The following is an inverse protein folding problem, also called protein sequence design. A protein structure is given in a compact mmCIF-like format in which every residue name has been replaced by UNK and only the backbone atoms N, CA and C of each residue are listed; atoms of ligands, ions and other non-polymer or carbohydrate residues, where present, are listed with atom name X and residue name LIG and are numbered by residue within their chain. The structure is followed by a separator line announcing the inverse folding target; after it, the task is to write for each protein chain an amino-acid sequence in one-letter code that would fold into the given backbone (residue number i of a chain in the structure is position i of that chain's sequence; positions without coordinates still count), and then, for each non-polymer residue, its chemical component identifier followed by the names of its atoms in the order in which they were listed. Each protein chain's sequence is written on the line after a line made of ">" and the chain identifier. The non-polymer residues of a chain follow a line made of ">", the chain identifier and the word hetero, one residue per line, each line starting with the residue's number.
data_IF_258053637137
#
_entry.id   IF_258053637137
#
_cell.length_a   1.000
_cell.length_b   1.000
_cell.length_c   1.000
_cell.angle_alpha   90.00
_cell.angle_beta   90.00
_cell.angle_gamma   90.00
#
_symmetry.space_group_name_H-M   'P 1'
#
loop_
_entity.id
_entity.type
_entity.pdbx_description
1 polymer ?
#
# COMPACT_ATOMS: atom_id res chain seq x y z
N UNK A 1 -35.01 -19.98 -14.80
CA UNK A 1 -34.48 -19.22 -13.71
C UNK A 1 -35.13 -18.50 -13.87
N UNK A 2 -35.78 -17.49 -12.28
CA UNK A 2 -36.93 -16.79 -12.01
C UNK A 2 -36.07 -15.41 -11.64
N UNK A 3 -35.85 -14.45 -12.26
CA UNK A 3 -35.21 -12.91 -11.74
C UNK A 3 -34.69 -13.17 -10.18
N UNK A 4 -35.73 -13.75 -9.03
CA UNK A 4 -35.13 -13.74 -8.06
C UNK A 4 -34.20 -14.81 -7.80
N UNK A 5 -33.76 -15.65 -8.36
CA UNK A 5 -33.10 -16.69 -8.41
C UNK A 5 -31.92 -15.91 -8.87
N UNK A 6 -31.83 -15.66 -9.81
CA UNK A 6 -30.68 -14.90 -10.44
C UNK A 6 -30.05 -13.78 -8.89
N UNK A 7 -30.87 -12.93 -8.18
CA UNK A 7 -30.65 -12.42 -7.43
C UNK A 7 -29.95 -13.22 -6.28
N UNK A 8 -30.81 -14.31 -5.72
CA UNK A 8 -30.10 -15.15 -4.83
C UNK A 8 -28.81 -15.77 -5.03
N UNK A 9 -28.83 -16.34 -6.20
CA UNK A 9 -27.09 -16.26 -6.60
C UNK A 9 -26.10 -15.30 -6.43
N UNK A 10 -26.52 -13.76 -6.97
CA UNK A 10 -26.05 -12.98 -6.97
C UNK A 10 -25.26 -12.91 -5.13
N UNK A 11 -26.35 -12.68 -4.42
CA UNK A 11 -25.86 -12.47 -2.93
C UNK A 11 -24.99 -13.53 -2.83
N UNK A 12 -25.07 -15.19 -2.83
CA UNK A 12 -24.59 -15.73 -2.77
C UNK A 12 -22.56 -15.49 -2.93
N UNK A 13 -22.58 -15.27 -4.51
CA UNK A 13 -21.50 -14.89 -4.43
C UNK A 13 -20.84 -13.53 -4.21
N UNK A 14 -21.58 -12.86 -3.97
CA UNK A 14 -21.10 -11.50 -2.95
C UNK A 14 -20.85 -11.93 -1.74
N UNK A 15 -21.49 -12.82 -0.81
CA UNK A 15 -21.21 -13.31 0.69
C UNK A 15 -19.83 -13.80 0.52
N UNK A 16 -19.99 -14.78 -0.37
CA UNK A 16 -18.61 -15.78 -0.57
C UNK A 16 -17.45 -15.09 -1.08
N UNK A 17 -17.74 -13.74 -1.89
CA UNK A 17 -16.23 -13.24 -2.07
C UNK A 17 -15.92 -12.56 -0.69
N UNK A 18 -16.84 -12.07 0.30
CA UNK A 18 -16.16 -11.49 0.95
C UNK A 18 -16.07 -12.32 2.67
N UNK A 19 -15.77 -13.40 2.41
CA UNK A 19 -15.44 -14.51 3.36
C UNK A 19 -14.04 -14.49 3.31
N UNK A 20 -13.00 -14.17 1.99
CA UNK A 20 -12.11 -13.89 2.09
C UNK A 20 -11.27 -14.90 2.42
N UNK A 21 -10.16 -15.47 2.70
CA UNK A 21 -9.25 -16.86 3.16
C UNK A 21 -10.03 -17.73 3.94
N UNK A 22 -11.02 -17.31 5.12
CA UNK A 22 -11.87 -17.94 5.18
C UNK A 22 -11.73 -17.50 7.69
N UNK A 23 -12.44 -17.99 8.15
CA UNK A 23 -12.46 -17.15 9.45
C UNK A 23 -11.31 -17.93 10.11
N UNK A 24 -10.32 -19.48 9.88
CA UNK A 24 -9.16 -19.55 10.45
C UNK A 24 -8.00 -18.90 10.06
N UNK A 25 -7.93 -18.56 8.80
CA UNK A 25 -7.35 -17.25 8.66
C UNK A 25 -6.85 -16.14 8.74
N UNK A 26 -8.18 -15.41 9.40
CA UNK A 26 -8.70 -14.05 9.55
C UNK A 26 -8.14 -14.33 11.04
N UNK A 27 -8.39 -14.91 11.42
CA UNK A 27 -8.56 -15.22 13.26
C UNK A 27 -7.11 -15.65 13.22
N UNK A 28 -6.01 -16.03 12.49
CA UNK A 28 -3.99 -16.13 12.41
C UNK A 28 -3.82 -14.47 12.45
N UNK A 29 -4.54 -14.24 11.50
CA UNK A 29 -3.98 -12.59 11.18
C UNK A 29 -4.28 -11.86 12.71
N UNK A 30 -5.46 -11.46 12.75
CA UNK A 30 -6.07 -10.96 14.41
C UNK A 30 -5.34 -11.28 15.27
N UNK A 31 -4.77 -12.21 15.50
CA UNK A 31 -3.77 -13.14 16.54
C UNK A 31 -2.28 -12.71 16.62
N UNK A 32 -1.72 -12.21 15.43
CA UNK A 32 -0.53 -11.75 15.27
C UNK A 32 -0.48 -10.06 15.11
N UNK A 33 -1.98 -9.48 15.62
CA UNK A 33 -1.91 -7.97 15.60
C UNK A 33 -1.74 -7.41 14.33
N UNK A 34 -2.64 -8.04 12.86
CA UNK A 34 -2.54 -8.40 11.49
C UNK A 34 -3.72 -7.22 11.00
N UNK A 35 -3.81 -6.54 10.37
CA UNK A 35 -5.41 -5.89 9.69
C UNK A 35 -5.41 -6.69 8.71
N UNK A 36 -6.22 -7.13 8.21
CA UNK A 36 -7.00 -8.19 7.12
C UNK A 36 -7.15 -6.94 5.95
N UNK A 37 -7.26 -7.44 4.84
CA UNK A 37 -7.52 -6.32 3.53
C UNK A 37 -9.10 -5.42 3.67
N UNK A 38 -9.49 -6.09 4.07
CA UNK A 38 -10.99 -5.31 4.79
C UNK A 38 -10.91 -3.88 5.54
N UNK A 39 -10.19 -4.88 7.10
CA UNK A 39 -9.71 -3.76 7.93
C UNK A 39 -8.82 -2.37 7.36
N UNK A 40 -7.99 -3.00 6.38
CA UNK A 40 -6.89 -1.86 5.90
C UNK A 40 -7.94 -1.04 5.31
N UNK A 41 -8.53 -1.33 4.68
CA UNK A 41 -9.35 -0.32 3.71
C UNK A 41 -10.87 0.70 4.47
N UNK A 42 -11.26 -0.39 5.53
CA UNK A 42 -12.23 0.85 6.30
C UNK A 42 -11.02 1.52 7.19
N UNK A 43 -9.81 1.32 7.86
CA UNK A 43 -9.25 2.47 8.81
C UNK A 43 -8.66 3.48 7.84
N UNK A 44 -8.44 3.16 6.14
CA UNK A 44 -8.13 4.19 5.34
C UNK A 44 -8.82 5.09 4.98
N UNK A 45 -10.18 4.76 5.07
CA UNK A 45 -11.28 5.34 3.52
C UNK A 45 -12.56 6.32 4.56
N UNK A 46 -12.85 7.29 4.55
CA UNK A 46 -14.18 7.76 5.57
C UNK A 46 -15.08 7.14 5.18
N UNK A 47 -15.86 6.72 6.28
CA UNK A 47 -17.05 5.72 6.46
C UNK A 47 -18.45 5.45 4.76
N UNK A 48 -18.65 4.28 4.67
CA UNK A 48 -19.02 4.28 3.75
C UNK A 48 -18.59 4.66 2.41
N UNK A 49 -17.25 5.33 2.10
CA UNK A 49 -17.27 5.69 0.96
C UNK A 49 -16.82 4.48 0.01
N UNK A 50 -16.28 3.28 0.22
CA UNK A 50 -15.54 2.47 -1.05
C UNK A 50 -16.82 1.87 -1.48
N UNK A 51 -16.06 2.10 -2.84
CA UNK A 51 -17.08 1.35 -4.31
C UNK A 51 -16.40 0.17 -4.31
N UNK A 52 -16.10 -1.19 -4.37
CA UNK A 52 -15.81 -1.94 -4.73
C UNK A 52 -15.34 -2.40 -6.63
N UNK A 53 -14.58 -2.65 -7.28
CA UNK A 53 -14.76 -2.75 -8.38
C UNK A 53 -13.58 -4.64 -8.70
N UNK A 54 -14.77 -5.52 -9.52
CA UNK A 54 -13.99 -6.56 -8.68
C UNK A 54 -14.06 -7.51 -8.11
N UNK A 55 -15.43 -7.16 -7.35
CA UNK A 55 -15.55 -8.32 -5.90
C UNK A 55 -16.05 -9.54 -6.14
N UNK A 56 -16.33 -9.86 -7.66
CA UNK A 56 -16.61 -11.18 -8.04
C UNK A 56 -15.74 -11.77 -8.58
N UNK A 57 -14.55 -11.25 -8.43
CA UNK A 57 -13.11 -11.98 -9.54
C UNK A 57 -12.71 -13.03 -8.87
N UNK A 58 -12.59 -14.38 -9.64
CA UNK A 58 -11.70 -15.28 -9.16
C UNK A 58 -10.37 -15.64 -9.45
N UNK A 59 -9.81 -16.89 -9.62
CA UNK A 59 -8.95 -17.41 -10.64
C UNK A 59 -9.38 -17.74 -12.07
N UNK A 60 -8.18 -17.36 -13.09
CA UNK A 60 -8.97 -17.81 -14.37
C UNK A 60 -8.14 -19.14 -15.12
N UNK A 61 -6.94 -19.17 -14.27
CA UNK A 61 -6.10 -20.15 -14.64
C UNK A 61 -6.16 -21.10 -14.43
N UNK A 62 -7.23 -21.99 -13.36
CA UNK A 62 -7.64 -23.18 -12.99
C UNK A 62 -8.65 -23.02 -12.35
N UNK A 63 -9.79 -24.07 -13.14
CA UNK A 63 -11.05 -24.13 -12.36
C UNK A 63 -11.45 -24.31 -10.99
N UNK A 64 -10.44 -25.82 -10.36
CA UNK A 64 -10.68 -25.67 -9.28
C UNK A 64 -10.53 -24.75 -8.28
N UNK A 65 -9.26 -23.49 -8.64
CA UNK A 65 -9.13 -22.82 -7.91
C UNK A 65 -10.71 -21.54 -7.78
N UNK A 66 -11.23 -21.08 -8.49
CA UNK A 66 -12.13 -20.66 -8.53
C UNK A 66 -13.15 -20.23 -7.23
N UNK A 67 -13.15 -21.50 -6.37
CA UNK A 67 -14.37 -21.74 -5.16
C UNK A 67 -13.36 -21.26 -4.63
N UNK A 68 -11.45 -21.04 -4.10
CA UNK A 68 -10.62 -20.88 -3.03
C UNK A 68 -9.85 -19.70 -3.16
N UNK A 69 -10.25 -18.83 -4.41
CA UNK A 69 -9.57 -17.48 -4.73
C UNK A 69 -10.67 -16.06 -5.16
N UNK A 70 -11.42 -16.24 -3.15
CA UNK A 70 -12.52 -15.04 -3.77
C UNK A 70 -12.04 -13.96 -3.74
N UNK A 71 -12.30 -13.10 -4.54
CA UNK A 71 -11.96 -11.55 -4.78
C UNK A 71 -10.37 -11.67 -5.84
N UNK A 72 -9.90 -12.60 -6.18
CA UNK A 72 -8.85 -13.09 -6.27
C UNK A 72 -7.48 -13.01 -5.74
N UNK A 73 -7.84 -12.92 -4.13
CA UNK A 73 -6.64 -11.93 -3.07
C UNK A 73 -6.74 -10.82 -3.34
N UNK A 74 -7.06 -9.82 -4.04
CA UNK A 74 -7.02 -8.51 -3.72
C UNK A 74 -8.53 -7.65 -3.69
N UNK A 75 -8.86 -6.76 -2.82
CA UNK A 75 -9.73 -6.04 -2.89
C UNK A 75 -9.03 -4.83 -3.62
N UNK A 76 -9.92 -4.10 -4.47
CA UNK A 76 -9.59 -2.88 -5.62
C UNK A 76 -10.93 -1.75 -5.43
N UNK A 77 -10.51 -1.18 -5.41
CA UNK A 77 -11.65 0.18 -5.93
C UNK A 77 -11.28 1.70 -5.30
N UNK A 78 -12.56 2.47 -5.15
CA UNK A 78 -12.30 3.78 -4.78
C UNK A 78 -12.53 4.39 -3.51
N UNK A 79 -12.94 5.38 -3.15
CA UNK A 79 -13.10 5.60 -1.89
C UNK A 79 -12.48 7.12 -1.69
N UNK A 80 -12.88 7.60 -0.57
CA UNK A 80 -12.64 8.57 0.21
C UNK A 80 -11.79 8.91 0.79
N UNK A 81 -10.71 9.85 1.12
CA UNK A 81 -9.77 10.23 1.85
C UNK A 81 -10.17 11.66 2.35
N UNK A 82 -10.94 12.45 3.92
CA UNK A 82 -11.00 13.66 4.44
C UNK A 82 -11.72 14.10 3.09
N UNK A 83 -12.72 13.58 2.54
CA UNK A 83 -13.75 13.90 1.54
C UNK A 83 -12.99 13.92 -0.36
N UNK A 84 -11.58 13.61 -0.67
CA UNK A 84 -11.01 13.54 -1.78
C UNK A 84 -10.91 11.93 -2.07
N UNK A 85 -11.19 11.91 -3.19
CA UNK A 85 -11.27 10.67 -3.61
C UNK A 85 -9.89 10.28 -3.98
N UNK A 86 -9.45 8.57 -3.97
CA UNK A 86 -8.48 7.83 -4.01
C UNK A 86 -8.81 6.66 -4.45
N UNK A 87 -7.72 5.67 -5.00
CA UNK A 87 -8.15 4.30 -5.60
C UNK A 87 -7.07 3.65 -4.71
N UNK A 88 -7.73 2.36 -4.06
CA UNK A 88 -7.26 1.75 -3.58
C UNK A 88 -7.22 0.23 -3.78
N UNK A 89 -5.87 -0.40 -3.57
CA UNK A 89 -5.52 -1.82 -3.88
C UNK A 89 -5.04 -2.42 -2.75
N UNK A 90 -6.05 -2.96 -1.98
CA UNK A 90 -5.38 -3.98 -0.48
C UNK A 90 -5.32 -5.17 -1.22
N UNK A 91 -3.89 -5.99 -0.58
CA UNK A 91 -3.52 -7.75 -0.87
C UNK A 91 -4.09 -8.00 0.06
N UNK A 92 -5.09 -9.47 -0.20
CA UNK A 92 -5.55 -10.03 0.87
C UNK A 92 -4.55 -11.07 0.91
N UNK A 93 -3.98 -11.20 1.68
CA UNK A 93 -2.90 -12.62 2.51
C UNK A 93 -3.25 -13.64 2.36
N UNK A 94 -4.20 -13.39 3.24
CA UNK A 94 -5.48 -15.08 3.41
C UNK A 94 -5.48 -15.96 2.22
N UNK A 95 -5.77 -15.28 0.73
CA UNK A 95 -6.11 -15.62 -0.04
C UNK A 95 -4.85 -16.41 -1.50
N UNK A 96 -4.47 -17.22 -1.17
CA UNK A 96 -2.96 -17.83 -1.48
C UNK A 96 -2.08 -16.90 -1.99
N UNK A 97 -1.70 -16.60 -0.51
CA UNK A 97 -0.60 -15.42 -0.46
C UNK A 97 -0.50 -13.92 -1.11
N UNK A 98 -1.75 -13.46 -1.29
CA UNK A 98 -1.89 -12.74 -2.27
C UNK A 98 -1.33 -12.53 -3.52
N UNK A 99 -1.07 -14.22 -4.19
CA UNK A 99 -0.15 -14.10 -5.16
C UNK A 99 -0.73 -13.55 -6.86
N UNK A 100 0.24 -13.22 -7.53
CA UNK A 100 -0.50 -12.40 -8.67
C UNK A 100 -0.73 -13.49 -9.54
N UNK A 101 -1.90 -13.28 -10.16
CA UNK A 101 -2.43 -13.53 -11.19
C UNK A 101 -3.24 -13.12 -12.27
N UNK A 102 -3.35 -13.49 -13.38
CA UNK A 102 -3.79 -13.19 -14.75
C UNK A 102 -5.60 -11.96 -14.20
N UNK A 103 -6.15 -12.72 -13.67
CA UNK A 103 -7.35 -11.66 -12.97
C UNK A 103 -6.89 -10.47 -12.28
N UNK A 104 -6.56 -10.67 -11.18
CA UNK A 104 -6.07 -9.58 -10.14
C UNK A 104 -4.73 -8.71 -10.78
N UNK A 105 -3.87 -9.64 -11.21
CA UNK A 105 -3.25 -7.91 -12.13
C UNK A 105 -3.90 -7.12 -13.00
N UNK A 106 -5.26 -7.65 -14.03
CA UNK A 106 -6.15 -7.39 -14.65
C UNK A 106 -6.91 -5.97 -13.53
N UNK A 107 -7.65 -6.47 -12.58
CA UNK A 107 -8.12 -5.71 -11.44
C UNK A 107 -7.43 -4.23 -11.02
N UNK A 108 -5.81 -4.59 -10.46
CA UNK A 108 -5.08 -3.50 -10.36
C UNK A 108 -5.00 -2.41 -11.52
N UNK A 109 -4.96 -2.97 -12.71
CA UNK A 109 -4.56 -2.31 -14.17
C UNK A 109 -5.67 -1.57 -14.22
N UNK A 110 -7.05 -2.36 -13.74
CA UNK A 110 -8.40 -1.30 -14.30
C UNK A 110 -8.53 -0.28 -13.42
N UNK A 111 -7.87 -0.82 -11.78
CA UNK A 111 -8.08 0.91 -11.08
C UNK A 111 -7.10 1.84 -10.99
N UNK A 112 -5.80 1.43 -11.50
CA UNK A 112 -4.64 2.42 -12.36
C UNK A 112 -4.80 3.66 -12.75
N UNK A 113 -5.64 2.65 -14.33
CA UNK A 113 -6.05 2.92 -15.38
C UNK A 113 -6.98 4.62 -14.75
N UNK A 114 -8.54 3.98 -14.25
CA UNK A 114 -9.28 5.06 -13.55
C UNK A 114 -8.78 6.21 -12.67
N UNK A 115 -7.48 5.76 -11.98
CA UNK A 115 -7.49 6.76 -11.30
C UNK A 115 -6.53 7.75 -11.80
N UNK A 116 -5.71 7.15 -12.66
CA UNK A 116 -4.65 8.17 -13.67
C UNK A 116 -5.61 9.28 -14.65
N UNK A 117 -6.66 8.49 -15.48
CA UNK A 117 -7.75 9.38 -15.83
C UNK A 117 -8.12 10.28 -15.22
N UNK A 118 -8.65 9.88 -13.92
CA UNK A 118 -9.22 10.48 -13.11
C UNK A 118 -8.64 11.89 -12.07
N UNK A 119 -7.25 11.43 -12.36
CA UNK A 119 -6.48 12.17 -11.27
C UNK A 119 -6.76 11.80 -9.80
N UNK A 120 -6.87 10.90 -9.22
CA UNK A 120 -7.02 9.75 -8.39
C UNK A 120 -5.61 9.40 -7.86
N UNK A 121 -5.24 9.79 -6.60
CA UNK A 121 -4.11 9.23 -5.79
C UNK A 121 -4.20 7.46 -5.52
N UNK A 122 -3.38 7.16 -5.74
CA UNK A 122 -3.24 5.59 -5.48
C UNK A 122 -3.01 4.79 -4.36
N UNK A 123 -3.33 4.19 -3.43
CA UNK A 123 -2.67 3.70 -2.46
C UNK A 123 -2.65 2.40 -2.18
N UNK A 124 -1.43 1.77 -2.30
CA UNK A 124 -1.19 0.39 -2.37
C UNK A 124 -1.01 -0.10 -0.90
N UNK A 125 -1.47 -1.48 -0.36
CA UNK A 125 -1.18 -2.07 0.62
C UNK A 125 -0.64 -3.01 0.49
N UNK A 126 0.88 -3.31 0.03
CA UNK A 126 1.99 -4.30 -0.12
C UNK A 126 1.84 -5.69 0.69
N UNK A 127 1.34 -6.60 0.30
CA UNK A 127 1.24 -7.78 0.77
C UNK A 127 1.48 -9.06 -0.12
N UNK A 128 2.57 -9.79 -0.65
CA UNK A 128 2.68 -10.95 -1.48
C UNK A 128 3.34 -11.84 -1.89
N UNK A 129 3.01 -12.83 -1.64
CA UNK A 129 3.83 -14.03 -1.73
C UNK A 129 4.23 -13.98 -3.23
N UNK A 130 4.09 -13.47 -4.03
CA UNK A 130 4.90 -13.33 -5.24
C UNK A 130 3.86 -13.92 -6.24
N UNK A 131 4.47 -14.18 -7.72
CA UNK A 131 3.83 -14.95 -8.51
C UNK A 131 3.09 -16.39 -8.35
N UNK A 132 1.53 -16.48 -8.87
CA UNK A 132 0.91 -17.38 -8.79
C UNK A 132 1.32 -18.63 -9.95
N UNK A 133 2.38 -19.75 -9.43
CA UNK A 133 2.72 -20.36 -10.48
C UNK A 133 1.96 -20.86 -11.72
N UNK A 134 0.90 -21.50 -11.69
CA UNK A 134 -0.17 -22.42 -12.39
C UNK A 134 -0.62 -20.94 -13.32
N UNK A 135 -0.46 -19.50 -13.18
CA UNK A 135 -0.91 -18.60 -13.94
C UNK A 135 0.25 -17.93 -14.85
N UNK A 136 1.95 -18.61 -14.83
CA UNK A 136 2.68 -18.03 -14.68
C UNK A 136 3.71 -19.45 -16.15
N UNK A 137 2.22 -20.01 -16.09
CA UNK A 137 2.81 -21.75 -16.82
C UNK A 137 2.16 -21.25 -17.89
N UNK A 138 3.08 -21.87 -19.00
CA UNK A 138 2.32 -22.11 -20.89
C UNK A 138 3.08 -20.75 -21.26
N UNK A 139 1.94 -20.96 -22.76
CA UNK A 139 2.05 -19.78 -23.84
C UNK A 139 1.13 -18.75 -23.42
N UNK A 140 0.61 -18.51 -22.35
CA UNK A 140 -0.55 -17.77 -21.82
C UNK A 140 -0.22 -17.47 -20.24
N UNK A 141 1.10 -17.77 -20.03
CA UNK A 141 1.44 -17.15 -18.69
C UNK A 141 1.43 -16.03 -18.44
N UNK A 142 1.70 -15.30 -17.25
CA UNK A 142 1.43 -14.47 -16.52
C UNK A 142 3.21 -13.39 -16.67
N UNK A 143 3.56 -14.30 -17.20
CA UNK A 143 5.28 -13.99 -17.12
C UNK A 143 5.48 -13.16 -18.18
N UNK A 144 4.62 -13.66 -19.25
CA UNK A 144 4.98 -13.05 -20.75
C UNK A 144 4.20 -11.52 -20.19
N UNK A 145 2.90 -11.15 -19.33
CA UNK A 145 2.33 -10.37 -19.01
C UNK A 145 3.20 -9.05 -18.38
N UNK A 146 3.71 -9.71 -17.59
CA UNK A 146 4.39 -8.87 -16.21
C UNK A 146 5.66 -7.38 -16.94
N UNK A 147 5.95 -7.75 -18.21
CA UNK A 147 6.77 -7.01 -18.75
C UNK A 147 6.18 -5.89 -19.97
N UNK A 148 4.63 -6.09 -19.94
CA UNK A 148 3.62 -5.77 -21.20
C UNK A 148 3.04 -4.65 -20.98
N UNK A 149 2.72 -4.35 -19.93
CA UNK A 149 1.58 -3.12 -19.93
C UNK A 149 2.79 -1.62 -18.83
N UNK A 150 3.05 -0.88 -20.32
CA UNK A 150 3.96 0.42 -20.38
C UNK A 150 3.25 0.88 -18.62
N UNK A 151 1.88 1.33 -18.38
CA UNK A 151 1.04 1.70 -17.44
C UNK A 151 1.69 1.44 -15.84
N UNK A 152 2.53 0.36 -15.92
CA UNK A 152 3.19 -0.22 -14.82
C UNK A 152 4.18 0.24 -14.50
N UNK A 153 5.06 0.48 -15.15
CA UNK A 153 6.57 1.30 -15.05
C UNK A 153 6.83 2.68 -15.86
N UNK A 154 5.81 2.81 -16.77
CA UNK A 154 5.81 4.52 -17.11
C UNK A 154 4.82 4.91 -16.52
N UNK A 155 5.60 5.58 -15.22
CA UNK A 155 4.35 6.63 -14.22
C UNK A 155 4.67 8.18 -15.02
N UNK A 156 3.38 8.50 -14.99
CA UNK A 156 3.49 10.02 -15.85
C UNK A 156 3.77 10.68 -14.46
N UNK A 157 3.42 10.28 -13.40
CA UNK A 157 3.19 11.18 -12.25
C UNK A 157 2.22 12.68 -12.00
N UNK A 158 1.59 12.11 -12.35
CA UNK A 158 0.09 12.87 -12.50
C UNK A 158 -0.46 12.71 -11.74
N UNK A 159 -0.85 11.68 -10.56
CA UNK A 159 -1.32 11.59 -9.18
C UNK A 159 -0.54 10.86 -8.28
N UNK A 160 -0.52 11.25 -6.80
CA UNK A 160 0.33 10.62 -5.91
C UNK A 160 -0.07 8.57 -6.31
N UNK A 161 1.02 8.46 -5.95
CA UNK A 161 1.31 6.82 -5.36
C UNK A 161 2.03 6.42 -4.20
N UNK A 162 0.98 6.02 -3.39
CA UNK A 162 1.87 5.60 -1.97
C UNK A 162 1.79 4.22 -1.78
N UNK A 163 2.85 3.79 -0.68
CA UNK A 163 2.59 1.94 -0.36
C UNK A 163 3.13 2.42 0.58
N UNK A 164 2.39 0.77 1.17
CA UNK A 164 2.51 0.56 2.57
C UNK A 164 2.90 -1.29 2.70
N UNK A 165 4.20 -0.88 2.65
CA UNK A 165 4.07 -2.36 3.30
C UNK A 165 3.79 -3.27 4.42
N UNK A 166 2.82 -4.03 4.42
CA UNK A 166 2.37 -4.61 6.02
C UNK A 166 2.50 -5.82 5.94
N UNK A 167 3.52 -6.67 5.01
CA UNK A 167 3.82 -7.75 5.42
C UNK A 167 4.88 -8.61 4.65
N UNK A 168 4.94 -9.93 3.75
CA UNK A 168 5.30 -10.34 3.03
C UNK A 168 5.32 -9.56 1.72
N UNK A 169 6.17 -9.07 1.22
CA UNK A 169 6.19 -8.31 -0.32
C UNK A 169 6.85 -8.62 -1.16
N UNK A 170 6.88 -9.61 -2.18
CA UNK A 170 7.55 -10.14 -3.13
C UNK A 170 7.04 -9.93 -4.29
N UNK A 171 7.88 -10.30 -5.73
CA UNK A 171 7.38 -9.92 -7.03
C UNK A 171 7.08 -8.58 -7.06
N UNK A 172 5.74 -8.77 -8.22
CA UNK A 172 5.39 -7.18 -8.66
C UNK A 172 5.19 -6.55 -7.72
N UNK A 173 4.98 -7.27 -6.31
CA UNK A 173 4.26 -6.31 -5.19
C UNK A 173 5.04 -5.18 -4.94
N UNK A 174 6.74 -5.71 -4.49
CA UNK A 174 7.44 -5.08 -4.49
C UNK A 174 8.26 -3.95 -5.77
N UNK A 175 7.98 -4.11 -6.59
CA UNK A 175 7.87 -3.39 -7.91
C UNK A 175 6.78 -1.73 -7.63
N UNK A 176 5.35 -2.67 -7.63
CA UNK A 176 4.73 -1.78 -7.18
C UNK A 176 5.27 -0.82 -6.44
N UNK A 177 5.36 -0.88 -5.25
CA UNK A 177 6.15 -0.31 -3.83
C UNK A 177 7.18 0.57 -4.31
N UNK A 178 8.41 0.19 -4.75
CA UNK A 178 9.46 0.56 -5.15
C UNK A 178 9.06 1.75 -6.42
N UNK A 179 8.11 2.05 -7.06
CA UNK A 179 7.46 3.31 -7.83
C UNK A 179 6.69 3.77 -7.37
N UNK A 180 6.32 3.67 -5.60
CA UNK A 180 5.37 5.18 -5.37
C UNK A 180 6.33 5.95 -4.91
N UNK A 181 5.67 7.46 -4.80
CA UNK A 181 5.90 8.41 -4.79
C UNK A 181 6.62 8.36 -2.73
N UNK A 182 5.82 7.75 -1.83
CA UNK A 182 6.02 7.76 -0.50
C UNK A 182 5.42 6.38 0.06
N UNK A 183 6.52 5.86 0.71
CA UNK A 183 6.47 4.21 0.95
C UNK A 183 6.41 4.32 2.54
N UNK A 184 5.99 3.57 2.73
CA UNK A 184 5.97 3.21 4.68
C UNK A 184 5.96 1.68 4.77
N UNK A 185 6.72 1.29 5.63
CA UNK A 185 7.22 -0.21 5.65
C UNK A 185 6.42 -0.81 7.74
N UNK A 186 6.00 -1.55 7.39
CA UNK A 186 5.58 -1.95 9.19
C UNK A 186 7.08 -2.94 9.54
N UNK A 187 7.37 -2.59 10.62
CA UNK A 187 8.67 -3.43 11.41
C UNK A 187 7.81 -4.87 11.15
N UNK A 188 8.72 -5.88 11.28
CA UNK A 188 8.56 -7.29 10.66
C UNK A 188 7.98 -7.67 9.32
N UNK A 189 7.78 -6.73 8.41
CA UNK A 189 7.71 -7.00 6.89
C UNK A 189 8.76 -7.01 6.00
N UNK A 190 8.76 -7.63 4.86
CA UNK A 190 9.83 -7.75 4.19
C UNK A 190 9.75 -7.72 3.09
N UNK A 191 10.67 -6.89 2.07
CA UNK A 191 10.42 -6.54 0.81
C UNK A 191 11.29 -7.09 0.11
N UNK A 192 11.33 -8.08 -0.97
CA UNK A 192 11.96 -8.41 -2.31
C UNK A 192 11.46 -8.98 -3.04
N UNK A 193 12.91 -9.08 -4.55
CA UNK A 193 12.21 -9.24 -5.71
C UNK A 193 12.13 -11.03 -5.32
N UNK A 194 12.66 -11.77 -5.06
CA UNK A 194 12.58 -13.20 -4.57
C UNK A 194 12.46 -13.20 -3.08
N UNK A 195 11.18 -14.05 -2.93
CA UNK A 195 11.19 -14.38 -1.58
C UNK A 195 12.79 -14.90 -0.61
N UNK A 196 12.51 -15.23 0.67
CA UNK A 196 13.70 -15.39 1.44
C UNK A 196 14.04 -17.72 1.00
N UNK A 197 12.97 -18.01 0.64
CA UNK A 197 13.59 -19.29 0.26
C UNK A 197 13.66 -19.38 -1.45
N UNK A 198 13.20 -18.63 -2.01
CA UNK A 198 14.00 -18.55 -3.11
C UNK A 198 15.42 -18.03 -3.56
N UNK A 199 15.84 -17.19 -2.60
CA UNK A 199 17.27 -16.99 -2.65
C UNK A 199 17.50 -17.64 -2.09
N UNK A 200 17.61 -18.27 -1.21
CA UNK A 200 18.17 -19.20 -0.17
C UNK A 200 18.52 -20.68 -1.57
N UNK A 201 17.24 -21.18 -2.23
CA UNK A 201 17.83 -21.99 -3.02
C UNK A 201 18.53 -22.16 -4.00
N UNK A 202 19.16 -20.85 -4.26
CA UNK A 202 19.35 -19.60 -6.05
C UNK A 202 21.08 -20.13 -4.93
N UNK A 203 21.16 -19.30 -4.11
CA UNK A 203 22.95 -19.17 -3.32
C UNK A 203 23.06 -20.14 -2.64
N UNK A 204 22.59 -21.32 -2.24
CA UNK A 204 22.36 -22.30 -1.39
C UNK A 204 22.94 -22.54 0.09
N UNK A 205 22.56 -21.51 0.27
CA UNK A 205 22.40 -20.80 1.99
C UNK A 205 21.72 -20.69 2.28
N UNK A 206 20.86 -20.36 3.64
CA UNK A 206 19.84 -19.89 4.40
C UNK A 206 19.85 -18.36 4.51
N UNK A 207 19.18 -17.67 3.91
CA UNK A 207 18.59 -16.47 3.85
C UNK A 207 18.00 -15.85 5.18
N UNK A 208 18.11 -15.16 5.70
CA UNK A 208 17.08 -14.32 6.56
C UNK A 208 16.59 -13.53 6.00
N UNK A 209 15.21 -13.48 6.06
CA UNK A 209 14.64 -12.47 5.68
C UNK A 209 14.42 -11.02 6.21
N UNK A 210 14.91 -10.57 7.50
CA UNK A 210 15.48 -9.54 7.59
C UNK A 210 16.61 -8.76 7.01
N UNK A 211 17.92 -9.62 6.94
CA UNK A 211 18.80 -9.46 6.25
C UNK A 211 18.71 -9.21 4.58
N UNK A 212 17.10 -9.60 4.39
CA UNK A 212 17.22 -9.78 2.73
C UNK A 212 16.64 -8.46 2.08
N UNK A 213 15.77 -8.18 2.92
CA UNK A 213 14.54 -6.99 2.63
C UNK A 213 13.65 -6.94 4.03
N UNK A 214 14.30 -6.87 5.67
CA UNK A 214 13.55 -6.06 6.66
C UNK A 214 13.74 -4.64 6.13
N UNK A 215 12.75 -4.27 7.10
CA UNK A 215 12.49 -2.27 7.20
C UNK A 215 14.14 -2.45 7.58
N UNK A 216 14.63 -2.20 8.17
CA UNK A 216 15.97 -1.91 8.61
C UNK A 216 17.31 -2.04 6.94
N UNK A 217 17.18 -2.85 6.74
CA UNK A 217 17.19 -3.03 5.10
C UNK A 217 17.19 -1.48 4.28
N UNK A 218 15.91 -1.66 4.10
CA UNK A 218 15.54 -0.29 3.21
C UNK A 218 15.01 1.13 3.63
N UNK A 219 15.32 1.32 5.12
CA UNK A 219 14.78 2.58 6.43
C UNK A 219 16.39 3.14 6.15
N UNK A 220 17.63 2.41 6.47
CA UNK A 220 18.51 2.89 6.80
C UNK A 220 19.86 2.43 5.78
N UNK A 221 19.88 1.15 4.87
CA UNK A 221 20.61 1.07 3.73
C UNK A 221 20.18 1.03 2.56
N UNK A 222 19.49 0.97 1.88
CA UNK A 222 18.73 1.33 0.57
C UNK A 222 18.25 2.40 0.27
N UNK A 223 17.41 3.14 1.55
CA UNK A 223 16.26 4.64 1.04
C UNK A 223 15.49 4.07 0.18
N UNK A 224 14.88 2.52 0.20
CA UNK A 224 13.50 2.60 -0.28
C UNK A 224 12.58 2.90 0.21
N UNK A 225 12.42 2.87 1.41
CA UNK A 225 11.14 2.82 2.29
C UNK A 225 11.67 4.59 3.12
N UNK A 226 10.50 5.49 3.12
CA UNK A 226 10.69 6.77 3.66
C UNK A 226 10.26 6.84 5.33
N UNK A 227 9.54 5.83 5.61
CA UNK A 227 8.71 5.74 7.14
C UNK A 227 8.74 4.46 7.26
N UNK A 228 9.01 4.31 8.73
CA UNK A 228 8.93 2.80 9.43
C UNK A 228 7.70 2.91 10.67
N UNK A 229 7.13 1.99 10.48
CA UNK A 229 5.86 1.71 11.13
C UNK A 229 5.96 0.58 12.62
N UNK A 230 5.53 1.08 13.18
CA UNK A 230 5.11 0.00 14.38
C UNK A 230 3.74 -1.30 14.23
N UNK A 231 2.97 -0.45 13.79
CA UNK A 231 1.75 -1.28 13.48
C UNK A 231 1.00 -1.04 11.88
N UNK A 232 0.00 -1.75 11.44
CA UNK A 232 -0.76 -1.41 10.60
C UNK A 232 -0.96 -0.28 10.96
N UNK A 233 -2.85 0.09 11.41
CA UNK A 233 -2.66 1.54 11.78
C UNK A 233 -1.62 2.63 11.85
N UNK A 234 -0.76 2.82 12.42
CA UNK A 234 0.30 3.97 12.21
C UNK A 234 1.29 3.90 10.82
N UNK A 235 1.01 2.84 9.96
CA UNK A 235 1.48 2.98 8.96
C UNK A 235 -0.26 3.76 7.99
N UNK A 236 -1.45 3.24 7.84
CA UNK A 236 -1.96 3.82 7.75
C UNK A 236 -2.26 5.62 7.55
N UNK A 237 -1.98 5.85 9.08
CA UNK A 237 -2.02 7.45 9.65
C UNK A 237 -0.72 7.79 8.64
N UNK A 238 0.19 7.17 8.54
CA UNK A 238 1.21 8.34 7.92
C UNK A 238 0.90 8.03 6.20
N UNK A 239 0.02 6.99 5.85
CA UNK A 239 -0.51 7.20 4.29
C UNK A 239 -1.43 8.47 4.11
N UNK A 240 -1.93 8.62 5.20
CA UNK A 240 -2.77 9.63 5.12
C UNK A 240 -2.40 11.10 5.39
N UNK A 241 -1.38 11.17 6.34
CA UNK A 241 -0.56 12.41 6.64
C UNK A 241 -0.17 12.86 5.84
N UNK A 242 0.62 11.75 4.52
CA UNK A 242 1.27 12.65 3.50
C UNK A 242 0.43 12.55 2.23
N UNK A 243 -0.50 12.07 2.72
CA UNK A 243 -1.13 12.44 1.21
C UNK A 243 -2.46 13.96 1.70
N UNK A 244 -2.05 14.19 2.91
CA UNK A 244 -2.74 15.75 3.18
C UNK A 244 -2.05 16.63 2.92
N UNK A 245 -0.92 16.31 2.30
CA UNK A 245 0.09 17.39 1.88
C UNK A 245 -0.16 17.79 0.61
N UNK A 246 -0.46 16.68 -0.27
CA UNK A 246 -0.29 16.80 -1.29
C UNK A 246 -1.71 16.83 -2.39
N UNK A 247 -1.32 17.68 -3.70
CA UNK A 247 -2.78 17.90 -4.44
C UNK A 247 -3.50 16.54 -4.75
N UNK A 248 -4.68 15.93 -5.10
CA UNK A 248 -5.17 15.14 -6.15
C UNK A 248 -4.21 14.54 -7.21
N UNK A 249 -3.66 15.56 -8.04
CA UNK A 249 -3.34 15.43 -9.19
C UNK A 249 -2.40 17.03 -9.05
N UNK A 250 -1.56 16.85 -10.78
CA UNK A 250 -0.46 17.52 -10.91
C UNK A 250 -0.97 19.08 -11.17
N UNK A 251 -2.58 18.88 -11.89
CA UNK A 251 -3.43 20.05 -12.20
C UNK A 251 -3.88 21.00 -10.79
N UNK A 252 -3.86 20.72 -10.03
CA UNK A 252 -4.73 20.84 -8.72
C UNK A 252 -3.13 21.62 -7.63
N UNK A 253 -3.46 22.87 -6.84
CA UNK A 253 -2.71 23.83 -6.11
C UNK A 253 -2.39 22.45 -4.84
N UNK A 254 -1.46 22.88 -4.08
CA UNK A 254 -1.39 21.95 -2.67
C UNK A 254 -2.51 22.66 -1.85
N UNK A 255 -3.11 21.34 -1.06
CA UNK A 255 -3.85 21.81 0.24
C UNK A 255 -3.46 22.96 0.72
N UNK A 256 -4.23 23.93 1.16
CA UNK A 256 -3.89 25.22 2.22
C UNK A 256 -4.30 25.11 3.21
N UNK A 257 -3.91 25.37 4.17
CA UNK A 257 -4.66 25.38 5.77
C UNK A 257 -4.49 26.85 5.84
N UNK A 258 -5.31 27.09 7.24
CA UNK A 258 -5.32 28.35 7.20
C UNK A 258 -4.06 28.69 8.31
N UNK A 259 -3.44 29.83 8.64
CA UNK A 259 -2.59 30.09 8.64
C UNK A 259 -3.18 30.38 10.49
N UNK A 260 -1.77 29.21 11.01
CA UNK A 260 -2.01 29.83 12.48
C UNK A 260 -2.14 30.69 13.63
N UNK A 261 -2.38 30.86 14.23
CA UNK A 261 -3.42 32.13 14.68
C UNK A 261 -1.58 32.01 15.58
N UNK A 262 -1.50 34.24 16.19
CA UNK A 262 0.50 34.45 16.42
C UNK A 262 0.72 34.40 17.23
N UNK A 263 -0.04 33.69 18.36
CA UNK A 263 0.38 32.88 19.61
C UNK A 263 1.23 31.60 19.84
N UNK A 264 0.49 31.02 18.21
CA UNK A 264 0.99 29.71 18.22
C UNK A 264 2.88 29.73 17.66
N UNK A 265 3.16 30.97 16.92
CA UNK A 265 4.22 30.90 16.31
C UNK A 265 5.09 32.24 17.21
N UNK A 266 4.33 32.81 17.74
CA UNK A 266 5.22 33.51 19.38
C UNK A 266 6.40 32.94 19.61
N UNK A 267 7.09 33.58 20.16
CA UNK A 267 8.82 33.46 20.55
C UNK A 267 9.64 32.32 19.23
N UNK A 268 9.20 32.42 18.32
CA UNK A 268 9.78 30.80 17.26
C UNK A 268 11.54 31.49 17.22
N UNK A 269 11.62 33.15 17.44
CA UNK A 269 12.91 33.89 17.15
C UNK A 269 14.03 33.46 18.27
N UNK A 270 12.92 33.60 19.49
CA UNK A 270 13.90 32.84 20.60
C UNK A 270 14.47 31.12 20.97
N UNK A 271 13.38 30.27 20.28
CA UNK A 271 13.44 29.15 20.66
C UNK A 271 14.61 28.64 19.74
N UNK A 272 14.68 29.31 18.43
CA UNK A 272 15.76 29.02 17.52
C UNK A 272 17.24 29.69 17.76
N UNK A 273 17.24 31.41 18.55
CA UNK A 273 18.20 31.29 19.19
C UNK A 273 18.69 30.41 20.70
N UNK A 274 17.70 29.97 21.29
CA UNK A 274 18.12 28.75 22.44
C UNK A 274 18.45 27.26 21.90
N UNK A 275 18.00 27.21 20.39
CA UNK A 275 18.63 25.68 19.89
C UNK A 275 20.45 26.21 19.27
N UNK A 276 20.51 27.23 18.58
CA UNK A 276 21.43 27.24 17.81
C UNK A 276 23.30 27.72 18.59
N UNK A 277 23.76 26.99 18.90
CA UNK A 277 25.04 27.23 19.99
C UNK A 277 25.60 28.40 19.16
N UNK A 278 26.40 29.30 20.28
CA UNK A 278 27.28 30.47 20.25
C UNK A 278 28.58 29.96 19.39
N UNK A 279 29.19 28.60 19.56
CA UNK A 279 29.99 27.75 19.15
C UNK A 279 29.87 27.50 17.84
N UNK A 280 31.00 27.47 16.71
CA UNK A 280 30.65 26.60 15.28
C UNK A 280 30.74 25.29 15.36
N UNK A 281 31.74 25.01 16.28
CA UNK A 281 32.08 23.39 16.56
C UNK A 281 31.11 22.72 17.50
N UNK A 282 29.78 23.56 17.74
CA UNK A 282 28.70 22.57 18.59
C UNK A 282 28.23 22.35 17.86
N UNK A 283 27.97 20.57 17.67
CA UNK A 283 26.47 20.19 17.13
C UNK A 283 24.97 20.62 18.01
N UNK A 284 23.89 21.20 17.04
CA UNK A 284 22.45 21.06 17.49
C UNK A 284 21.85 20.09 16.52
N UNK A 285 20.60 19.71 17.14
CA UNK A 285 19.23 19.53 16.43
C UNK A 285 18.55 20.62 15.76
N UNK A 286 18.91 19.94 14.49
CA UNK A 286 18.34 20.94 13.27
C UNK A 286 16.63 20.91 12.91
N UNK A 287 16.41 19.27 13.45
CA UNK A 287 15.15 19.55 13.92
C UNK A 287 14.15 21.09 14.83
N UNK A 288 14.24 20.82 16.03
CA UNK A 288 14.16 21.75 16.57
C UNK A 288 14.04 23.05 15.65
N UNK A 289 15.07 23.33 15.14
CA UNK A 289 15.53 24.97 13.82
C UNK A 289 14.22 24.77 12.88
N UNK A 290 13.97 23.53 12.22
CA UNK A 290 12.60 23.42 11.57
C UNK A 290 11.62 23.58 12.28
N UNK A 291 11.31 22.73 13.21
CA UNK A 291 10.06 23.01 14.01
C UNK A 291 9.71 24.40 14.00
N UNK A 292 10.59 24.93 14.70
CA UNK A 292 10.22 26.59 15.04
C UNK A 292 10.29 27.65 13.83
N UNK A 293 10.10 26.72 12.57
CA UNK A 293 10.38 27.82 11.37
C UNK A 293 8.79 27.36 10.49
N UNK A 294 8.60 26.31 10.60
CA UNK A 294 7.26 25.89 9.66
C UNK A 294 6.21 25.86 10.60
N UNK A 295 5.00 25.95 10.12
CA UNK A 295 3.85 25.38 11.00
C UNK A 295 3.54 24.61 11.90
N UNK A 296 3.05 25.15 13.00
CA UNK A 296 2.87 24.00 14.59
C UNK A 296 2.42 22.61 13.54
N UNK A 297 3.10 21.40 13.75
CA UNK A 297 2.24 19.54 13.67
C UNK A 297 2.43 19.76 11.93
N UNK A 298 3.09 20.84 11.32
CA UNK A 298 3.29 20.77 9.77
C UNK A 298 4.71 20.15 9.79
N UNK A 299 5.37 19.44 10.28
CA UNK A 299 7.05 19.36 9.44
C UNK A 299 6.80 17.40 9.61
N UNK A 300 6.78 16.92 8.26
CA UNK A 300 7.02 15.55 8.22
C UNK A 300 8.14 14.93 7.58
N UNK A 301 9.10 14.47 8.47
CA UNK A 301 10.01 13.54 8.04
C UNK A 301 10.40 12.58 7.40
N UNK A 302 10.86 13.02 6.24
CA UNK A 302 11.13 11.62 5.52
C UNK A 302 12.40 11.28 5.75
#
# INVERSE_FOLDING_TARGET
>A
MSIDDDIAELRRREARAREMGGPEKLRKRREAGVLNAEERVERLLDPGSFIESGLLGVSAAVEADRAITPRDGKLTGFGRIAGRNVAVVSNDFTVKGASSSQTNMKKIGHVKRVATDRGFPIVYFGESSGARMPDNMGARGMGTQLGQDPQQYVRRRESPWVSAVLGQCYGSSAWYTCLSDFTVMRKGAVMAVASPLLASAAIGQKVDPEELGGWRMHSEVTGLIDRVAETDDEAIELVKRFLSYMPAHNNEAPPRLPPPPPEAVAGAAARIRGTVPESRRRVYDMTRVIEAIVDPDSFFEL
#
